data_IF_921795953305
#
_entry.id   IF_921795953305
#
_cell.length_a   1.000
_cell.length_b   1.000
_cell.length_c   1.000
_cell.angle_alpha   90.00
_cell.angle_beta   90.00
_cell.angle_gamma   90.00
#
_symmetry.space_group_name_H-M   'P 1'
#
loop_
_entity.id
_entity.type
_entity.pdbx_description
1 polymer ?
#
# COMPACT_ATOMS: atom_id res chain seq x y z
N UNK A 1 9.19 5.97 -8.73
CA UNK A 1 8.65 4.92 -8.92
C UNK A 1 8.90 4.19 -7.73
N UNK A 2 8.16 3.59 -6.90
CA UNK A 2 8.47 2.57 -5.79
C UNK A 2 8.79 1.36 -5.96
N UNK A 3 9.78 0.27 -6.17
CA UNK A 3 9.57 -0.97 -6.85
C UNK A 3 9.29 -1.84 -5.56
N UNK A 4 9.72 -1.61 -4.08
CA UNK A 4 9.58 -2.45 -3.48
C UNK A 4 9.49 -1.65 -2.06
N UNK A 5 8.52 -1.99 -0.87
CA UNK A 5 8.66 -1.32 0.70
C UNK A 5 8.14 -2.35 1.37
N UNK A 6 8.17 -1.93 2.32
CA UNK A 6 7.35 -2.84 3.62
C UNK A 6 6.25 -3.41 3.30
N UNK A 7 5.93 -4.01 4.04
CA UNK A 7 4.95 -5.27 4.20
C UNK A 7 3.42 -4.32 4.11
N UNK A 8 2.67 -4.83 2.66
CA UNK A 8 1.49 -3.66 2.23
C UNK A 8 0.27 -3.74 3.51
N UNK A 9 0.06 -2.84 4.05
CA UNK A 9 -1.14 -2.88 5.55
C UNK A 9 -2.55 -3.54 5.09
N UNK A 10 -2.72 -3.58 3.70
CA UNK A 10 -4.01 -4.14 3.47
C UNK A 10 -4.28 -5.88 3.01
N UNK A 11 -3.13 -5.76 2.84
CA UNK A 11 -3.01 -7.61 2.30
C UNK A 11 -2.57 -8.67 3.23
N UNK A 12 -3.22 -9.77 4.06
CA UNK A 12 -2.76 -10.70 4.69
C UNK A 12 -1.45 -11.24 4.44
N UNK A 13 -0.79 -11.26 5.45
CA UNK A 13 0.78 -12.21 5.27
C UNK A 13 0.95 -12.84 6.64
N UNK A 14 2.22 -13.95 6.08
CA UNK A 14 2.57 -14.60 7.21
C UNK A 14 2.58 -14.16 8.62
N UNK A 15 2.94 -12.60 8.68
CA UNK A 15 3.18 -11.73 9.46
C UNK A 15 2.53 -11.34 10.37
N UNK A 16 1.29 -11.09 9.71
CA UNK A 16 0.03 -10.35 10.08
C UNK A 16 -1.18 -10.61 9.31
N UNK A 17 -2.31 -10.24 9.74
CA UNK A 17 -3.78 -9.70 8.82
C UNK A 17 -3.40 -8.52 8.23
N UNK A 18 -4.42 -8.25 7.18
CA UNK A 18 -4.60 -7.04 6.65
C UNK A 18 -5.67 -6.44 7.83
N UNK A 19 -5.08 -4.72 6.96
CA UNK A 19 -6.19 -4.23 7.73
C UNK A 19 -7.95 -3.75 7.23
N UNK A 20 -8.69 -3.63 7.78
CA UNK A 20 -9.94 -3.84 7.40
C UNK A 20 -10.23 -2.90 6.27
N UNK A 21 -11.05 -3.05 5.47
CA UNK A 21 -11.70 -2.42 4.00
C UNK A 21 -11.89 -0.99 4.48
N UNK A 22 -12.91 -1.00 5.74
CA UNK A 22 -13.54 0.17 5.83
C UNK A 22 -12.50 1.24 6.75
N UNK A 23 -11.17 1.02 6.96
CA UNK A 23 -10.11 2.21 7.27
C UNK A 23 -9.80 2.27 6.14
N UNK A 24 -9.79 2.13 5.08
CA UNK A 24 -9.38 2.67 3.72
C UNK A 24 -10.69 3.10 3.10
N UNK A 25 -11.98 2.86 3.30
CA UNK A 25 -12.83 3.84 2.87
C UNK A 25 -12.68 5.17 4.01
N UNK A 26 -12.61 4.84 4.91
CA UNK A 26 -12.75 6.58 5.72
C UNK A 26 -11.29 7.25 6.21
N UNK A 27 -10.17 6.46 4.98
CA UNK A 27 -8.91 7.14 5.03
C UNK A 27 -8.79 8.62 4.21
N UNK A 28 -7.95 9.16 5.25
CA UNK A 28 -8.23 10.59 4.85
C UNK A 28 -7.06 11.64 4.39
N UNK A 29 -5.97 11.71 3.26
CA UNK A 29 -4.80 12.09 3.01
C UNK A 29 -4.21 13.55 3.39
N UNK A 30 -5.63 13.73 3.67
CA UNK A 30 -5.39 15.47 4.04
C UNK A 30 -5.92 15.72 5.87
N UNK A 31 -5.97 14.63 6.43
CA UNK A 31 -6.60 14.60 7.72
C UNK A 31 -5.10 14.32 8.46
N UNK A 32 -5.60 14.96 9.67
CA UNK A 32 -4.29 14.95 10.88
C UNK A 32 -3.35 13.64 11.04
N UNK A 33 -1.95 13.58 11.31
CA UNK A 33 -1.41 12.40 11.47
C UNK A 33 -1.34 11.00 11.83
N UNK A 34 -2.63 10.89 12.81
CA UNK A 34 -3.49 9.87 12.96
C UNK A 34 -4.25 8.79 11.97
N UNK A 35 -4.68 9.87 11.07
CA UNK A 35 -5.71 9.17 9.92
C UNK A 35 -4.30 9.03 8.89
N UNK A 36 -3.24 9.76 8.88
CA UNK A 36 -2.61 9.39 7.77
C UNK A 36 -2.03 8.16 7.74
N UNK A 37 -1.24 7.77 9.02
CA UNK A 37 -0.63 6.86 9.57
C UNK A 37 -0.96 5.79 9.33
N UNK A 38 -2.86 5.31 9.62
CA UNK A 38 -3.83 4.59 9.07
C UNK A 38 -3.37 3.77 7.66
N UNK A 39 -2.68 4.83 6.48
CA UNK A 39 -2.63 4.54 5.47
C UNK A 39 -0.97 3.57 5.14
N UNK A 40 0.41 3.92 6.50
CA UNK A 40 1.36 3.43 6.44
C UNK A 40 1.42 2.00 6.73
N UNK A 41 2.58 1.54 6.51
CA UNK A 41 2.35 -0.01 6.55
C UNK A 41 3.03 -0.35 8.61
N UNK A 42 2.42 -1.70 8.89
CA UNK A 42 2.39 -2.01 10.62
C UNK A 42 3.57 -2.48 11.25
N UNK A 43 4.46 -2.41 10.37
CA UNK A 43 5.81 -2.78 10.67
C UNK A 43 6.62 -1.64 11.57
N UNK A 44 6.41 -0.42 11.16
CA UNK A 44 6.56 0.97 12.06
C UNK A 44 5.75 1.31 12.95
N UNK A 45 4.79 0.56 13.68
CA UNK A 45 3.68 1.19 14.22
C UNK A 45 3.10 2.14 13.36
N UNK A 46 2.62 1.97 12.33
CA UNK A 46 1.80 3.25 11.47
C UNK A 46 2.67 4.33 10.95
N UNK A 47 3.84 4.50 11.54
CA UNK A 47 4.37 6.00 11.43
C UNK A 47 5.38 6.27 10.46
N UNK A 48 5.18 5.15 9.46
CA UNK A 48 5.79 5.20 7.69
C UNK A 48 6.45 4.16 7.41
N UNK A 49 7.31 4.07 6.31
CA UNK A 49 7.73 2.94 5.68
C UNK A 49 9.35 3.18 5.32
N UNK A 50 9.82 2.01 5.20
CA UNK A 50 10.63 1.84 3.92
C UNK A 50 10.84 2.05 2.56
N UNK A 51 10.79 2.83 1.70
CA UNK A 51 10.72 1.93 -0.05
C UNK A 51 11.78 2.51 -0.76
N UNK A 52 12.31 1.34 -1.61
CA UNK A 52 12.84 1.22 -2.82
C UNK A 52 12.28 1.78 -4.13
N UNK A 53 13.59 2.40 -4.01
CA UNK A 53 12.60 2.91 -5.67
C UNK A 53 13.76 2.65 -7.04
N UNK A 54 13.26 3.06 -8.42
CA UNK A 54 13.84 2.17 -9.64
C UNK A 54 15.45 2.60 -9.72
N UNK A 55 15.59 3.48 -8.98
CA UNK A 55 17.48 4.98 -8.99
C UNK A 55 17.73 3.36 -7.75
N UNK A 56 17.80 2.52 -7.33
CA UNK A 56 18.22 1.86 -6.08
C UNK A 56 18.33 2.88 -4.31
N UNK A 57 17.65 3.71 -4.83
CA UNK A 57 17.67 4.49 -3.29
C UNK A 57 16.82 3.99 -2.26
N UNK A 58 16.62 3.88 -1.29
CA UNK A 58 15.90 3.30 -0.05
C UNK A 58 15.37 4.60 0.47
N UNK A 59 14.61 5.03 1.42
CA UNK A 59 13.93 6.77 1.73
C UNK A 59 13.14 5.85 2.67
N UNK A 60 13.00 6.57 4.03
CA UNK A 60 11.93 6.17 5.11
C UNK A 60 10.83 7.28 4.50
N UNK A 61 9.94 6.98 4.31
CA UNK A 61 8.72 7.56 3.89
C UNK A 61 7.28 7.93 5.02
N UNK A 62 6.57 8.73 4.94
CA UNK A 62 6.06 9.09 6.60
C UNK A 62 4.39 9.04 5.76
N UNK A 63 4.49 9.12 4.57
CA UNK A 63 3.18 8.76 4.01
C UNK A 63 3.11 7.79 2.96
N UNK A 64 1.89 6.84 2.64
CA UNK A 64 1.74 5.90 1.62
C UNK A 64 1.95 6.43 0.16
N UNK A 65 1.37 7.88 0.13
CA UNK A 65 1.39 8.61 -1.02
C UNK A 65 2.50 9.13 -1.55
N UNK A 66 3.78 8.06 -1.27
CA UNK A 66 4.73 8.95 -2.36
C UNK A 66 5.53 8.25 -3.51
N UNK A 67 4.16 7.79 -3.95
CA UNK A 67 4.51 7.27 -5.33
C UNK A 67 4.80 8.25 -6.50
N UNK A 68 4.46 7.90 -7.81
CA UNK A 68 4.98 9.29 -8.64
C UNK A 68 3.16 9.89 -9.00
N UNK A 69 2.79 10.99 -9.03
CA UNK A 69 2.09 12.13 -8.87
C UNK A 69 0.79 11.80 -7.16
N UNK A 70 1.82 11.71 -6.36
CA UNK A 70 1.25 11.16 -4.83
C UNK A 70 0.46 9.82 -5.15
N UNK A 71 0.80 8.69 -5.53
CA UNK A 71 0.23 7.54 -5.77
C UNK A 71 0.76 6.94 -4.63
N UNK A 72 -0.75 5.95 -3.98
CA UNK A 72 -0.44 5.55 -2.98
C UNK A 72 0.09 4.09 -3.32
N UNK A 73 1.17 3.59 -2.37
CA UNK A 73 2.33 2.54 -3.01
C UNK A 73 1.69 1.27 -2.85
N UNK A 74 0.51 0.96 -2.35
CA UNK A 74 -0.10 -0.35 -1.57
C UNK A 74 -1.64 -0.02 -2.07
N UNK A 75 -1.92 0.47 -2.79
CA UNK A 75 -2.88 0.48 -3.30
C UNK A 75 -3.38 0.32 -4.88
N UNK A 76 -4.14 0.03 -5.37
CA UNK A 76 -4.33 0.65 -7.09
C UNK A 76 -5.32 1.51 -7.17
N UNK A 77 -4.83 2.27 -8.42
CA UNK A 77 -5.69 3.74 -8.60
C UNK A 77 -7.29 3.14 -9.41
N UNK A 78 -8.63 3.39 -8.46
CA UNK A 78 -10.10 3.05 -8.46
C UNK A 78 -10.44 4.06 -9.45
N UNK A 79 -9.97 5.21 -9.84
CA UNK A 79 -10.53 6.27 -11.10
C UNK A 79 -10.87 7.58 -9.77
N UNK A 80 -10.91 7.03 -8.33
CA UNK A 80 -10.79 8.27 -7.33
C UNK A 80 -9.29 9.24 -7.04
N UNK A 81 -9.22 9.64 -5.91
CA UNK A 81 -8.36 9.91 -5.26
C UNK A 81 -6.91 9.05 -5.30
N UNK A 82 -6.08 9.32 -6.09
CA UNK A 82 -5.18 8.66 -6.27
C UNK A 82 -4.58 8.12 -5.14
N UNK A 83 -4.61 9.22 -3.74
CA UNK A 83 -3.25 8.76 -2.43
C UNK A 83 -4.28 7.93 -1.83
N UNK A 84 -5.40 7.82 -2.16
CA UNK A 84 -6.32 6.45 -1.61
C UNK A 84 -6.63 5.37 -2.67
N UNK A 85 -7.28 5.24 -3.41
CA UNK A 85 -7.11 4.25 -4.09
C UNK A 85 -8.23 3.29 -3.83
N UNK A 86 -7.99 1.95 -4.10
CA UNK A 86 -8.85 0.62 -4.10
C UNK A 86 -8.51 -0.11 -3.19
N UNK A 87 -8.95 -0.77 -2.31
CA UNK A 87 -9.01 -2.14 -1.35
C UNK A 87 -8.30 -3.03 -1.90
N UNK A 88 -7.20 -3.64 -1.74
CA UNK A 88 -6.19 -4.48 -2.65
C UNK A 88 -7.05 -5.91 -2.51
N UNK A 89 -7.26 -6.53 -3.41
CA UNK A 89 -7.52 -7.86 -3.42
C UNK A 89 -6.43 -8.89 -4.28
N UNK A 90 -5.63 -9.77 -2.98
CA UNK A 90 -4.94 -10.96 -4.10
C UNK A 90 -5.08 -11.28 -5.21
N UNK A 91 -4.34 -11.20 -6.05
CA UNK A 91 -4.55 -12.14 -8.00
C UNK A 91 -5.89 -11.22 -8.62
N UNK A 92 -6.11 -10.81 -7.82
CA UNK A 92 -7.79 -9.38 -8.63
C UNK A 92 -7.71 -8.33 -8.99
N UNK A 93 -6.49 -7.31 -8.13
CA UNK A 93 -6.13 -6.26 -7.92
C UNK A 93 -4.62 -6.06 -9.38
N UNK A 94 -5.10 -5.33 -10.28
CA UNK A 94 -3.23 -4.76 -10.66
C UNK A 94 -3.36 -3.12 -10.72
N UNK A 95 -2.07 -3.26 -11.32
CA UNK A 95 -1.65 -1.38 -11.44
C UNK A 95 -2.57 -0.84 -12.42
N UNK A 96 -3.27 0.11 -12.32
CA UNK A 96 -4.21 1.05 -13.20
C UNK A 96 -3.26 1.86 -14.21
N UNK A 97 -2.15 2.02 -14.35
CA UNK A 97 -1.57 2.98 -15.05
C UNK A 97 0.12 2.71 -15.07
N UNK A 98 0.78 3.02 -15.92
CA UNK A 98 2.12 2.47 -16.30
C UNK A 98 3.04 3.37 -15.34
N UNK A 99 2.47 4.33 -14.86
CA UNK A 99 3.25 5.65 -13.52
C UNK A 99 2.74 4.60 -12.14
N UNK A 100 1.49 3.91 -11.97
CA UNK A 100 1.29 3.39 -10.42
C UNK A 100 2.05 2.85 -10.05
N UNK A 101 2.50 2.30 -8.98
CA UNK A 101 3.10 1.70 -7.95
C UNK A 101 2.36 1.16 -7.47
N UNK A 102 1.65 -0.15 -7.59
CA UNK A 102 0.95 -0.96 -6.47
C UNK A 102 1.79 -1.96 -6.33
N UNK A 103 2.69 -1.90 -4.80
CA UNK A 103 2.92 -3.20 -4.69
C UNK A 103 1.95 -3.88 -3.71
N UNK A 104 2.90 -5.27 -3.54
CA UNK A 104 1.85 -6.50 -3.05
C UNK A 104 2.66 -7.60 -1.90
N UNK A 105 1.86 -8.43 -1.17
CA UNK A 105 2.59 -8.90 -0.33
C UNK A 105 2.74 -10.65 -1.58
N UNK A 106 3.15 -11.37 -1.18
CA UNK A 106 2.89 -12.57 -1.68
C UNK A 106 1.64 -12.82 -0.37
N UNK A 107 0.81 -13.62 -1.21
CA UNK A 107 -0.30 -14.23 -0.51
C UNK A 107 0.84 -15.22 0.20
N UNK A 108 -0.15 -16.15 1.17
CA UNK A 108 0.07 -17.21 1.24
C UNK A 108 -0.18 -17.87 0.21
N UNK A 109 0.51 -18.75 0.17
CA UNK A 109 0.73 -19.98 -1.48
C UNK A 109 -0.32 -20.61 -1.11
N UNK A 110 -1.45 -20.30 -2.44
CA UNK A 110 -2.52 -20.95 -1.99
C UNK A 110 -2.36 -22.35 -1.82
N UNK A 111 -2.54 -23.41 -1.34
CA UNK A 111 -2.47 -24.87 -1.18
C UNK A 111 -3.49 -24.70 -2.62
N UNK A 112 -3.78 -25.20 -3.66
CA UNK A 112 -4.05 -25.59 -5.03
C UNK A 112 -4.54 -27.42 -4.25
N UNK A 113 -5.59 -27.35 -3.44
CA UNK A 113 -6.34 -28.64 -3.64
C UNK A 113 -7.24 -28.78 -4.98
N UNK A 114 -6.47 -30.16 -5.31
CA UNK A 114 -6.99 -30.77 -6.23
C UNK A 114 -8.30 -31.50 -6.56
#
# INVERSE_FOLDING_TARGET
MAVAADRNPWMKSPGAEGKEASLLQNYQPNSGKEMVNQGNAIAHQEDGQNVLYVDSHVAFEKQPFCGINDDNIYTFWDGGDIRRGGYPVPNASEAGDRLDSYLVNDGEGGTLEF
#
